data_IF_019772719148
#
_entry.id   IF_019772719148
#
_cell.length_a   1.000
_cell.length_b   1.000
_cell.length_c   1.000
_cell.angle_alpha   90.00
_cell.angle_beta   90.00
_cell.angle_gamma   90.00
#
_symmetry.space_group_name_H-M   'P 1'
#
loop_
_entity.id
_entity.type
_entity.pdbx_description
1 polymer ?
#
# COMPACT_ATOMS: atom_id res chain seq x y z
N UNK A 1 -9.68 6.96 1.89
CA UNK A 1 -8.85 7.75 1.22
C UNK A 1 -9.86 9.00 0.63
N UNK A 2 -9.51 10.25 0.76
CA UNK A 2 -10.79 11.29 0.20
C UNK A 2 -9.38 11.96 -0.57
N UNK A 3 -10.29 12.78 -1.55
CA UNK A 3 -9.81 12.93 -3.07
C UNK A 3 -10.26 14.63 -3.25
N UNK A 4 -9.57 15.53 -3.04
CA UNK A 4 -9.76 17.07 -3.21
C UNK A 4 -9.58 17.66 -4.36
N UNK A 5 -10.71 18.58 -5.04
CA UNK A 5 -10.74 18.71 -6.03
C UNK A 5 -9.52 19.88 -6.40
N UNK A 6 -8.58 19.57 -7.58
CA UNK A 6 -7.36 20.39 -8.14
C UNK A 6 -7.78 22.02 -7.99
N UNK A 7 -9.45 22.19 -8.45
CA UNK A 7 -9.21 23.55 -8.49
C UNK A 7 -9.45 24.16 -8.09
N UNK A 8 -10.35 23.85 -6.59
CA UNK A 8 -11.34 24.57 -5.37
C UNK A 8 -10.76 23.83 -4.63
N UNK A 9 -10.13 22.94 -3.95
CA UNK A 9 -9.80 22.50 -2.90
C UNK A 9 -11.25 21.56 -2.20
N UNK A 10 -11.92 21.94 -2.48
CA UNK A 10 -12.89 21.04 -1.82
C UNK A 10 -13.19 19.95 -1.81
N UNK A 11 -13.91 18.50 -1.15
CA UNK A 11 -13.93 17.21 -0.90
C UNK A 11 -14.37 16.71 -2.91
N UNK A 12 -14.02 15.73 -3.32
CA UNK A 12 -14.76 15.36 -4.30
C UNK A 12 -15.63 13.70 -4.28
N UNK A 13 -16.64 13.50 -4.44
CA UNK A 13 -16.76 11.89 -4.41
C UNK A 13 -16.26 11.06 -5.76
N UNK A 14 -16.09 10.50 -5.23
CA UNK A 14 -15.55 8.87 -6.31
C UNK A 14 -16.90 8.50 -7.09
N UNK A 15 -16.98 8.28 -8.02
CA UNK A 15 -18.49 7.65 -8.82
C UNK A 15 -17.98 6.36 -8.97
N UNK A 16 -16.64 6.22 -9.85
CA UNK A 16 -15.98 4.62 -10.17
C UNK A 16 -14.58 4.78 -9.80
N UNK A 17 -14.54 3.32 -9.54
CA UNK A 17 -13.17 3.16 -9.68
C UNK A 17 -12.40 2.06 -10.59
N UNK A 18 -11.89 2.09 -11.79
CA UNK A 18 -11.77 1.49 -12.73
C UNK A 18 -9.97 1.16 -12.03
N UNK A 19 -9.87 -0.18 -11.91
CA UNK A 19 -8.78 -0.89 -11.09
C UNK A 19 -8.28 -1.77 -12.98
N UNK A 20 -6.71 -1.04 -12.70
CA UNK A 20 -6.10 -1.85 -13.79
C UNK A 20 -5.37 -2.81 -13.31
N UNK A 21 -4.38 -2.52 -12.36
CA UNK A 21 -3.49 -3.56 -11.49
C UNK A 21 -4.03 -3.16 -9.97
N UNK A 22 -3.54 -4.47 -9.38
CA UNK A 22 -3.42 -3.94 -7.59
C UNK A 22 -3.41 -2.94 -7.49
N UNK A 23 -1.84 -2.51 -7.79
CA UNK A 23 -1.40 -1.01 -7.82
C UNK A 23 -1.51 0.16 -8.37
N UNK A 24 -2.60 0.28 -9.51
CA UNK A 24 -2.85 1.27 -10.11
C UNK A 24 -4.23 1.09 -10.47
N UNK A 25 -5.00 2.18 -9.84
CA UNK A 25 -6.30 2.46 -10.30
C UNK A 25 -6.83 3.91 -10.54
N UNK A 26 -7.61 4.09 -12.00
CA UNK A 26 -8.17 5.51 -12.09
C UNK A 26 -9.28 5.95 -11.17
N UNK A 27 -9.19 6.67 -10.52
CA UNK A 27 -10.75 6.87 -9.62
C UNK A 27 -11.60 8.14 -10.62
N UNK A 28 -12.63 7.97 -11.04
CA UNK A 28 -13.68 9.12 -11.75
C UNK A 28 -14.36 10.23 -10.73
N UNK A 29 -14.19 11.31 -10.63
CA UNK A 29 -14.64 12.03 -9.34
C UNK A 29 -15.27 13.23 -9.98
N UNK A 30 -16.33 13.68 -8.86
CA UNK A 30 -16.65 15.08 -8.72
C UNK A 30 -16.75 15.73 -7.68
N UNK A 31 -16.48 17.21 -7.85
CA UNK A 31 -16.14 18.31 -6.96
C UNK A 31 -18.02 18.10 -6.10
N UNK A 32 -17.77 18.37 -4.95
CA UNK A 32 -19.02 18.50 -4.28
C UNK A 32 -19.52 19.64 -4.02
N UNK A 33 -18.42 20.89 -4.13
CA UNK A 33 -18.97 22.30 -4.64
C UNK A 33 -19.38 22.31 -5.78
N UNK A 34 -21.29 22.79 -5.88
CA UNK A 34 -22.23 22.04 -6.79
C UNK A 34 -21.59 24.11 -8.32
N UNK A 35 -20.94 25.30 -7.32
CA UNK A 35 -20.49 26.22 -8.17
C UNK A 35 -19.49 25.78 -8.54
N UNK A 36 -18.70 24.63 -8.17
CA UNK A 36 -17.13 24.75 -8.74
C UNK A 36 -17.31 23.27 -10.11
N UNK A 37 -18.12 22.58 -9.69
CA UNK A 37 -18.94 21.55 -10.79
C UNK A 37 -17.56 20.27 -11.20
N UNK A 38 -16.47 20.96 -11.19
CA UNK A 38 -15.43 19.89 -11.86
C UNK A 38 -15.68 18.82 -11.68
N UNK A 39 -15.69 17.59 -12.70
CA UNK A 39 -15.22 16.66 -13.09
C UNK A 39 -14.08 15.74 -13.86
N UNK A 40 -13.45 15.06 -12.94
CA UNK A 40 -12.24 14.77 -13.53
C UNK A 40 -11.99 13.41 -13.21
N UNK A 41 -10.68 13.02 -13.43
CA UNK A 41 -9.51 11.64 -13.57
C UNK A 41 -8.84 11.58 -12.41
N UNK A 42 -8.71 10.92 -11.15
CA UNK A 42 -7.31 10.85 -10.38
C UNK A 42 -6.81 9.39 -10.63
N UNK A 43 -5.52 9.60 -10.81
CA UNK A 43 -4.54 8.45 -10.50
C UNK A 43 -4.37 7.99 -9.23
N UNK A 44 -4.52 6.96 -8.67
CA UNK A 44 -4.27 5.98 -7.35
C UNK A 44 -2.92 5.29 -7.75
N UNK A 45 -1.56 5.50 -7.55
CA UNK A 45 -0.50 4.25 -7.24
C UNK A 45 0.18 4.27 -6.21
N UNK A 46 0.64 2.82 -6.11
CA UNK A 46 1.02 2.49 -5.16
C UNK A 46 2.68 2.99 -5.76
N UNK A 47 3.42 3.91 -4.43
CA UNK A 47 4.93 4.26 -4.52
C UNK A 47 5.66 3.25 -4.44
N UNK A 48 5.71 2.92 -2.90
CA UNK A 48 7.13 1.96 -2.28
C UNK A 48 6.38 1.86 -1.13
N UNK A 49 6.78 1.04 -0.28
CA UNK A 49 6.69 -0.02 0.72
C UNK A 49 7.55 0.93 2.05
N UNK A 50 7.10 1.61 2.98
CA UNK A 50 7.81 2.47 3.89
C UNK A 50 8.14 1.07 5.17
N UNK A 51 7.32 0.01 5.37
CA UNK A 51 7.67 -0.61 6.35
C UNK A 51 7.01 -2.41 6.03
N UNK A 52 7.72 -3.12 5.90
CA UNK A 52 6.91 -4.30 5.17
C UNK A 52 5.45 -4.82 5.74
N UNK A 53 5.02 -5.28 4.82
CA UNK A 53 3.78 -5.80 5.58
C UNK A 53 4.35 -7.48 6.23
N UNK A 54 3.94 -7.81 7.26
CA UNK A 54 4.33 -9.30 8.22
C UNK A 54 4.39 -10.07 7.80
N UNK A 55 3.77 -10.67 6.03
CA UNK A 55 3.31 -11.70 5.46
C UNK A 55 4.94 -11.84 4.50
N UNK A 56 5.28 -10.67 3.98
CA UNK A 56 7.12 -10.41 3.52
C UNK A 56 7.96 -10.75 4.55
N UNK A 57 7.58 -10.12 5.58
CA UNK A 57 8.46 -9.75 6.75
C UNK A 57 8.84 -11.64 7.37
N UNK A 58 7.60 -12.06 7.61
CA UNK A 58 7.81 -13.33 8.16
C UNK A 58 8.66 -14.21 6.71
N UNK A 59 8.31 -14.11 5.72
CA UNK A 59 9.29 -14.81 4.74
C UNK A 59 10.27 -14.77 4.29
N UNK A 60 10.78 -13.29 4.71
CA UNK A 60 12.33 -12.72 4.57
C UNK A 60 12.86 -13.37 6.03
N UNK A 61 12.33 -13.41 7.07
CA UNK A 61 12.82 -13.93 8.31
C UNK A 61 13.53 -15.28 8.09
N UNK A 62 12.32 -16.77 7.03
CA UNK A 62 12.05 -17.81 6.94
C UNK A 62 13.43 -17.99 6.27
N UNK A 63 13.33 -17.10 5.03
CA UNK A 63 14.53 -17.41 4.14
C UNK A 63 15.62 -16.95 4.52
N UNK A 64 16.08 -16.09 5.25
CA UNK A 64 17.45 -15.87 5.86
C UNK A 64 17.76 -16.51 6.81
N UNK A 65 16.84 -17.49 7.85
CA UNK A 65 17.16 -18.20 8.67
C UNK A 65 17.21 -19.70 7.55
N UNK A 66 16.75 -19.78 7.01
CA UNK A 66 16.63 -21.01 6.28
C UNK A 66 18.13 -21.04 4.85
N UNK A 67 18.75 -20.11 5.00
CA UNK A 67 20.01 -19.40 4.15
C UNK A 67 21.43 -19.73 5.24
N UNK A 68 20.69 -19.80 6.29
CA UNK A 68 22.49 -20.24 7.39
C UNK A 68 23.08 -21.59 7.14
N UNK A 69 24.02 -21.67 7.75
CA UNK A 69 24.45 -23.19 7.96
C UNK A 69 24.18 -23.92 9.14
N UNK A 70 24.12 -25.11 9.33
CA UNK A 70 23.14 -26.03 10.20
C UNK A 70 23.26 -25.56 11.59
N UNK A 71 24.95 -25.19 11.79
CA UNK A 71 24.94 -25.00 12.85
C UNK A 71 24.92 -23.37 13.82
N UNK A 72 24.66 -22.74 13.06
CA UNK A 72 23.99 -20.91 12.73
C UNK A 72 22.60 -21.63 13.05
N UNK A 73 22.02 -22.15 11.98
CA UNK A 73 20.08 -22.54 12.48
C UNK A 73 20.28 -22.75 14.07
N UNK A 74 20.87 -23.82 14.22
CA UNK A 74 20.69 -24.35 15.90
C UNK A 74 21.32 -23.10 16.67
N UNK A 75 22.00 -22.53 16.28
CA UNK A 75 22.51 -21.13 17.57
C UNK A 75 21.05 -20.37 17.67
N UNK A 76 20.88 -19.82 16.39
CA UNK A 76 19.53 -19.08 15.99
C UNK A 76 17.93 -19.30 16.68
N UNK A 77 17.32 -20.98 16.54
CA UNK A 77 16.98 -21.58 17.18
C UNK A 77 16.82 -21.28 18.72
N UNK A 78 18.02 -21.65 19.47
CA UNK A 78 18.06 -21.44 20.87
C UNK A 78 18.15 -20.32 21.30
N UNK A 79 18.47 -19.23 20.26
CA UNK A 79 18.34 -17.31 21.03
C UNK A 79 16.95 -17.02 20.77
N UNK A 80 16.24 -17.22 19.75
CA UNK A 80 14.71 -17.17 19.81
C UNK A 80 14.07 -17.85 20.63
N UNK A 81 14.58 -18.94 21.76
CA UNK A 81 13.39 -19.77 22.44
C UNK A 81 13.75 -18.83 23.61
N UNK A 82 14.13 -17.99 24.02
CA UNK A 82 14.53 -17.27 25.22
C UNK A 82 13.01 -16.03 24.66
N UNK A 83 12.97 -15.44 23.99
CA UNK A 83 12.26 -14.36 23.73
C UNK A 83 11.05 -15.00 24.48
#
# INVERSE_FOLDING_TARGET
MRVLCPECGEKSRIHKSNRLDPKFTDLYCSCSDPECGHSFVMNLSYSHTLSPSAKTTSQMAFSLAAALPPEQRKQLQQQLSIL
#
